data_IF_818478955880
#
_entry.id   IF_818478955880
#
_cell.length_a   1.000
_cell.length_b   1.000
_cell.length_c   1.000
_cell.angle_alpha   90.00
_cell.angle_beta   90.00
_cell.angle_gamma   90.00
#
_symmetry.space_group_name_H-M   'P 1'
#
loop_
_entity.id
_entity.type
_entity.pdbx_description
1 polymer ?
#
# COMPACT_ATOMS: atom_id res chain seq x y z
N UNK A 1 8.91 0.11 -6.67
CA UNK A 1 9.76 0.49 -5.78
C UNK A 1 10.00 2.21 -6.26
N UNK A 2 9.81 3.51 -5.22
CA UNK A 2 10.65 4.33 -5.10
C UNK A 2 10.90 5.16 -4.55
N UNK A 3 11.37 5.87 -4.25
CA UNK A 3 12.07 7.21 -3.43
C UNK A 3 10.35 7.19 -2.37
N UNK A 4 10.68 7.45 -1.14
CA UNK A 4 9.66 8.30 -0.24
C UNK A 4 9.69 9.93 -0.41
N UNK A 5 10.80 9.96 -0.45
CA UNK A 5 10.96 11.74 -1.14
C UNK A 5 10.65 12.31 -2.46
N UNK A 6 9.42 13.42 -1.62
CA UNK A 6 8.91 14.04 -2.91
C UNK A 6 9.67 15.08 -3.91
N UNK A 7 9.17 14.44 -5.29
CA UNK A 7 10.43 15.38 -6.58
C UNK A 7 11.45 14.42 -6.56
N UNK A 8 11.50 13.14 -5.94
CA UNK A 8 12.68 12.32 -6.30
C UNK A 8 12.14 10.80 -7.13
N UNK A 9 12.95 10.95 -8.65
CA UNK A 9 12.91 9.79 -9.57
C UNK A 9 13.21 8.95 -9.42
N UNK A 10 14.50 9.14 -8.66
CA UNK A 10 15.19 7.46 -8.26
C UNK A 10 14.20 6.21 -7.98
N UNK A 11 14.76 5.10 -8.51
CA UNK A 11 14.41 3.89 -8.02
C UNK A 11 14.97 3.27 -7.71
N UNK A 12 16.35 3.38 -8.17
CA UNK A 12 17.52 2.44 -7.59
C UNK A 12 17.99 2.30 -6.64
N UNK A 13 18.71 1.66 -5.49
CA UNK A 13 19.50 1.58 -4.76
C UNK A 13 18.94 1.94 -3.38
N UNK A 14 17.79 1.84 -3.12
CA UNK A 14 16.71 1.99 -1.86
C UNK A 14 16.98 1.32 -0.83
N UNK A 15 17.31 2.55 0.15
CA UNK A 15 17.42 1.74 1.76
C UNK A 15 16.15 2.47 2.50
N UNK A 16 15.49 1.30 3.24
CA UNK A 16 14.96 1.85 4.27
C UNK A 16 14.48 2.07 5.14
N UNK A 17 13.76 3.28 5.83
CA UNK A 17 14.25 3.79 7.65
C UNK A 17 14.32 2.88 8.35
N UNK A 18 15.82 3.55 9.05
CA UNK A 18 16.05 2.37 9.97
C UNK A 18 14.96 1.86 11.56
N UNK A 19 14.31 3.05 11.17
CA UNK A 19 13.29 3.57 12.41
C UNK A 19 11.81 2.51 11.96
N UNK A 20 11.08 2.83 11.20
CA UNK A 20 10.14 2.00 11.23
C UNK A 20 9.72 0.93 10.07
N UNK A 21 11.03 0.99 8.84
CA UNK A 21 10.97 -0.04 8.02
C UNK A 21 10.24 0.64 6.46
N UNK A 22 9.37 1.74 6.55
CA UNK A 22 7.91 1.73 6.18
C UNK A 22 8.46 2.31 4.94
N UNK A 23 9.23 3.68 5.14
CA UNK A 23 9.63 4.45 4.16
C UNK A 23 10.76 3.82 3.20
N UNK A 24 11.24 4.12 1.47
CA UNK A 24 12.42 4.16 1.05
C UNK A 24 12.90 4.96 0.36
N UNK A 25 14.58 5.36 0.45
CA UNK A 25 15.44 6.44 -0.05
C UNK A 25 16.33 6.03 -0.52
N UNK A 26 16.42 6.71 -1.48
CA UNK A 26 17.69 6.46 -2.33
C UNK A 26 18.92 6.68 -1.80
N UNK A 27 19.19 7.65 -1.12
CA UNK A 27 19.88 8.25 0.08
C UNK A 27 19.71 8.95 1.25
N UNK A 28 20.96 9.13 1.88
CA UNK A 28 20.43 9.95 3.51
C UNK A 28 19.88 11.15 3.45
N UNK A 29 20.19 11.82 2.66
CA UNK A 29 19.86 13.38 2.06
C UNK A 29 18.07 13.45 1.29
N UNK A 30 17.61 12.87 0.76
CA UNK A 30 16.43 12.04 0.41
C UNK A 30 15.63 11.91 2.29
N UNK A 31 16.38 10.99 2.73
CA UNK A 31 15.43 10.74 4.15
C UNK A 31 15.46 12.02 5.05
N UNK A 32 16.58 12.79 5.03
CA UNK A 32 16.70 14.10 5.74
C UNK A 32 15.72 15.33 5.31
N UNK A 33 15.66 15.40 3.45
CA UNK A 33 14.92 16.11 3.18
C UNK A 33 12.80 15.54 3.75
N UNK A 34 12.66 14.63 3.72
CA UNK A 34 11.31 14.10 4.03
C UNK A 34 10.73 14.29 5.37
N UNK A 35 11.97 14.39 6.28
CA UNK A 35 12.03 13.82 7.72
C UNK A 35 10.96 14.47 8.38
N UNK A 36 10.50 16.11 7.99
CA UNK A 36 9.52 17.00 8.75
C UNK A 36 7.94 16.27 8.29
N UNK A 37 8.08 15.47 6.63
CA UNK A 37 7.02 14.92 6.62
C UNK A 37 6.71 13.87 7.22
N UNK A 38 8.08 12.67 7.60
CA UNK A 38 8.02 11.18 7.76
C UNK A 38 7.89 11.09 9.03
N UNK A 39 8.56 12.14 9.92
CA UNK A 39 8.54 12.16 11.43
C UNK A 39 7.35 11.30 12.07
N UNK A 40 6.29 12.20 11.85
CA UNK A 40 4.90 11.77 12.53
C UNK A 40 4.17 9.82 12.13
N UNK A 41 4.74 10.15 10.98
CA UNK A 41 4.12 8.59 10.67
C UNK A 41 5.53 7.76 11.03
N UNK A 42 6.58 7.52 11.18
CA UNK A 42 7.20 7.16 11.46
C UNK A 42 7.48 6.66 12.62
N UNK A 43 6.71 7.81 13.78
CA UNK A 43 6.67 7.43 15.12
C UNK A 43 5.50 6.62 15.49
N UNK A 44 4.37 6.95 15.05
CA UNK A 44 3.14 5.98 15.10
C UNK A 44 3.72 4.81 14.45
N UNK A 45 4.31 4.27 13.64
CA UNK A 45 4.32 2.93 13.02
C UNK A 45 5.62 2.28 13.89
N UNK A 46 6.60 2.81 14.41
CA UNK A 46 6.84 2.98 15.90
C UNK A 46 6.24 2.20 16.98
N UNK A 47 5.87 3.19 17.63
CA UNK A 47 4.37 2.60 18.58
C UNK A 47 3.61 1.48 18.26
N UNK A 48 3.23 1.46 17.14
CA UNK A 48 2.22 0.45 17.19
C UNK A 48 3.12 -0.74 16.81
N UNK A 49 4.31 -0.92 16.69
CA UNK A 49 5.18 -2.50 16.65
C UNK A 49 6.10 -2.50 17.95
N UNK A 50 5.89 -1.40 18.76
CA UNK A 50 6.20 -1.43 20.39
C UNK A 50 6.08 -3.01 21.33
N UNK A 51 5.15 -3.61 20.74
CA UNK A 51 5.33 -4.66 22.02
C UNK A 51 5.78 -6.13 21.84
N UNK A 52 6.91 -5.66 21.02
CA UNK A 52 8.09 -6.93 20.27
C UNK A 52 9.58 -5.96 20.67
N UNK A 53 9.95 -7.01 21.88
CA UNK A 53 11.00 -6.64 22.69
C UNK A 53 11.96 -6.81 21.65
N UNK A 54 12.07 -7.69 21.12
CA UNK A 54 12.62 -8.84 20.03
C UNK A 54 13.77 -8.05 19.16
N UNK A 55 14.92 -7.62 18.59
CA UNK A 55 15.61 -6.91 17.44
C UNK A 55 15.05 -7.75 16.55
N UNK A 56 14.69 -8.41 16.06
CA UNK A 56 14.01 -9.46 15.05
C UNK A 56 12.40 -8.96 14.48
N UNK A 57 12.37 -8.61 13.12
CA UNK A 57 11.25 -8.26 12.45
C UNK A 57 10.61 -9.59 12.41
N UNK A 58 9.20 -9.39 12.67
CA UNK A 58 8.60 -10.85 12.94
C UNK A 58 8.33 -11.53 10.96
N UNK A 59 8.45 -12.24 10.94
CA UNK A 59 8.81 -13.18 9.50
C UNK A 59 7.72 -12.88 8.85
N UNK A 60 6.04 -12.95 9.19
CA UNK A 60 4.95 -12.18 8.88
C UNK A 60 5.10 -10.70 8.12
N UNK A 61 5.51 -9.98 9.28
CA UNK A 61 5.71 -8.44 8.70
C UNK A 61 6.90 -7.95 8.01
N UNK A 62 7.71 -8.99 7.72
CA UNK A 62 8.45 -8.31 7.06
C UNK A 62 8.19 -9.07 5.83
N UNK A 63 7.59 -10.30 5.30
CA UNK A 63 7.18 -11.18 3.84
C UNK A 63 5.85 -9.91 3.68
N UNK A 64 5.19 -9.41 4.31
CA UNK A 64 3.76 -8.62 4.12
C UNK A 64 4.29 -7.11 3.83
N UNK A 65 5.66 -6.64 4.48
CA UNK A 65 6.07 -5.81 3.82
C UNK A 65 6.90 -5.58 2.44
N UNK A 66 7.99 -6.79 2.26
CA UNK A 66 8.18 -6.84 1.26
C UNK A 66 7.20 -7.04 -0.48
N UNK A 67 6.12 -7.59 -0.04
CA UNK A 67 5.10 -8.04 -0.33
C UNK A 67 4.14 -6.86 -1.16
N UNK A 68 3.86 -6.10 0.07
CA UNK A 68 3.04 -4.32 -0.59
C UNK A 68 4.13 -3.44 -1.75
N UNK A 69 5.65 -3.95 -1.09
CA UNK A 69 6.23 -3.32 -1.62
C UNK A 69 6.53 -3.53 -3.27
N UNK A 70 6.13 -4.70 -3.42
CA UNK A 70 6.70 -5.81 -4.77
C UNK A 70 5.06 -5.15 -5.83
N UNK A 71 3.90 -5.30 -5.26
CA UNK A 71 3.12 -4.96 -5.95
C UNK A 71 2.01 -3.33 -6.04
N UNK A 72 3.33 -3.06 -5.24
CA UNK A 72 2.49 -1.63 -4.93
C UNK A 72 2.33 -0.41 -6.45
N UNK A 73 2.62 -0.66 -7.75
CA UNK A 73 1.77 -0.52 -8.96
C UNK A 73 0.50 -1.03 -9.34
N UNK A 74 0.51 -2.60 -9.11
CA UNK A 74 -0.67 -3.20 -9.34
C UNK A 74 -1.76 -2.68 -8.06
N UNK A 75 -1.64 -2.67 -7.27
CA UNK A 75 -2.31 -1.73 -5.94
C UNK A 75 -3.05 -0.62 -6.63
N UNK A 76 -1.96 0.16 -6.88
CA UNK A 76 -2.73 1.69 -7.73
C UNK A 76 -3.26 1.68 -8.58
N UNK A 77 -3.29 0.54 -9.97
CA UNK A 77 -3.97 0.65 -10.98
C UNK A 77 -5.23 -0.10 -10.20
N UNK A 78 -5.62 -1.14 -9.52
CA UNK A 78 -6.76 -2.12 -9.08
C UNK A 78 -7.66 -0.70 -8.45
N UNK A 79 -6.73 0.24 -7.34
CA UNK A 79 -7.65 0.86 -6.50
C UNK A 79 -8.22 2.24 -7.70
N UNK A 80 -7.13 2.64 -8.95
CA UNK A 80 -7.66 3.55 -9.67
C UNK A 80 -9.19 3.47 -10.58
N UNK A 81 -9.37 2.11 -10.68
CA UNK A 81 -10.14 1.13 -11.83
C UNK A 81 -11.26 0.93 -10.64
N UNK A 82 -10.85 0.43 -9.25
CA UNK A 82 -12.05 -0.14 -9.09
C UNK A 82 -12.34 0.92 -7.60
N UNK A 83 -12.16 2.10 -7.83
CA UNK A 83 -13.36 3.04 -6.98
C UNK A 83 -13.51 4.08 -8.24
N UNK A 84 -13.46 3.86 -9.60
CA UNK A 84 -13.52 4.95 -10.63
C UNK A 84 -13.26 6.14 -10.47
N UNK A 85 -11.98 6.09 -10.20
CA UNK A 85 -11.35 7.70 -9.84
C UNK A 85 -10.96 8.24 -11.29
N UNK A 86 -11.49 7.75 -12.47
CA UNK A 86 -11.23 8.44 -13.57
C UNK A 86 -12.65 9.97 -13.52
N UNK A 87 -14.09 8.71 -13.50
CA UNK A 87 -15.07 9.78 -13.83
C UNK A 87 -15.80 10.62 -12.60
N UNK A 88 -15.13 10.12 -11.37
CA UNK A 88 -14.91 11.12 -9.98
C UNK A 88 -13.88 11.08 -9.52
N UNK A 89 -12.81 12.49 -9.33
CA UNK A 89 -11.58 11.85 -8.29
C UNK A 89 -12.02 12.11 -6.72
N UNK A 90 -13.23 12.78 -6.78
CA UNK A 90 -13.64 12.65 -5.37
C UNK A 90 -13.81 11.62 -4.75
N UNK A 91 -14.40 10.19 -5.49
CA UNK A 91 -14.53 9.02 -4.77
C UNK A 91 -13.26 8.41 -3.92
N UNK A 92 -12.26 8.97 -4.17
CA UNK A 92 -11.02 9.06 -2.99
C UNK A 92 -11.41 9.10 -1.79
N UNK A 93 -12.13 10.10 -1.50
CA UNK A 93 -13.19 10.65 -0.12
C UNK A 93 -14.03 9.37 0.21
N UNK A 94 -14.58 9.07 -0.55
CA UNK A 94 -15.72 7.75 -0.23
C UNK A 94 -15.48 6.23 -0.27
N UNK A 95 -14.32 6.05 -0.97
CA UNK A 95 -14.08 4.69 -0.68
C UNK A 95 -12.97 4.01 -0.30
N UNK A 96 -12.74 2.95 0.63
CA UNK A 96 -10.96 3.00 0.46
C UNK A 96 -10.93 1.02 -0.08
N UNK A 97 -9.90 0.65 -0.36
CA UNK A 97 -9.81 -0.75 -0.89
C UNK A 97 -8.83 -1.74 0.29
N UNK A 98 -9.80 -3.10 -0.01
CA UNK A 98 -9.49 -3.74 1.30
C UNK A 98 -8.68 -4.76 0.53
N UNK A 99 -7.33 -5.30 1.03
CA UNK A 99 -7.07 -6.89 0.45
C UNK A 99 -6.57 -7.50 1.19
N UNK A 100 -7.03 -9.09 0.87
CA UNK A 100 -6.94 -10.08 1.76
C UNK A 100 -6.00 -11.01 1.36
N UNK A 101 -5.23 -11.83 1.84
CA UNK A 101 -4.14 -12.46 1.80
C UNK A 101 -3.82 -13.92 2.88
N UNK A 102 -3.46 -14.57 1.69
CA UNK A 102 -2.84 -16.00 2.54
C UNK A 102 -1.40 -16.19 2.05
N UNK A 103 -0.70 -17.39 3.20
CA UNK A 103 0.76 -17.36 2.57
C UNK A 103 0.05 -18.79 1.18
N UNK A 104 1.77 -18.46 0.40
CA UNK A 104 1.66 -18.95 -0.69
C UNK A 104 3.00 -19.95 -0.63
N UNK A 105 3.61 -20.78 -1.18
CA UNK A 105 5.08 -21.24 -1.30
C UNK A 105 5.23 -20.30 -2.71
N UNK A 106 6.52 -19.52 -2.73
CA UNK A 106 7.17 -18.96 -3.79
C UNK A 106 8.35 -18.46 -3.31
N UNK A 107 9.72 -18.84 -4.24
CA UNK A 107 11.41 -18.44 -3.68
C UNK A 107 11.41 -17.24 -3.74
N UNK A 108 10.40 -16.03 -4.09
CA UNK A 108 10.41 -14.54 -3.82
C UNK A 108 9.90 -13.80 -2.55
N UNK A 109 11.24 -13.30 -1.16
CA UNK A 109 10.27 -13.42 0.37
C UNK A 109 8.45 -12.33 -0.36
N UNK A 110 8.81 -11.21 -1.43
CA UNK A 110 7.54 -10.30 -1.45
C UNK A 110 6.61 -11.02 -2.49
N UNK A 111 6.77 -12.45 -2.60
CA UNK A 111 5.55 -13.12 -3.70
C UNK A 111 5.08 -14.36 -2.76
N UNK A 112 5.29 -14.68 -1.45
CA UNK A 112 5.12 -15.67 -0.73
C UNK A 112 3.19 -15.20 -0.02
N UNK A 113 2.78 -14.86 -1.09
CA UNK A 113 0.80 -14.87 -0.82
C UNK A 113 0.18 -14.57 -2.10
N UNK A 114 -0.80 -15.39 -1.50
CA UNK A 114 -2.30 -15.85 -2.72
C UNK A 114 -2.89 -14.21 -2.43
N UNK A 115 -4.19 -14.21 -3.19
CA UNK A 115 -4.92 -13.09 -3.08
C UNK A 115 -6.33 -13.94 -2.57
N UNK A 116 -6.46 -13.31 -1.37
CA UNK A 116 -8.19 -13.97 -1.11
C UNK A 116 -9.04 -13.38 -1.19
N UNK A 117 -8.89 -12.32 -1.09
CA UNK A 117 -9.95 -11.40 -1.71
C UNK A 117 -9.61 -9.97 -1.94
N UNK A 118 -10.23 -8.97 -3.02
CA UNK A 118 -10.02 -7.58 -2.94
C UNK A 118 -11.40 -7.00 -3.22
N UNK A 119 -11.47 -5.75 -2.43
CA UNK A 119 -13.14 -5.60 -2.01
C UNK A 119 -13.02 -3.86 -1.99
N UNK A 120 -13.61 -2.78 -3.20
CA UNK A 120 -13.60 -1.29 -2.38
C UNK A 120 -15.18 -1.61 -1.65
N UNK A 121 -14.86 -0.65 -0.34
CA UNK A 121 -15.73 -0.42 0.46
C UNK A 121 -16.07 1.15 0.85
N UNK A 122 -17.23 1.88 1.22
CA UNK A 122 -17.21 2.61 1.71
C UNK A 122 -16.02 2.97 2.40
N UNK A 123 -16.01 4.27 2.92
CA UNK A 123 -15.13 4.92 3.93
C UNK A 123 -15.17 4.82 5.26
N UNK A 124 -16.44 4.64 5.42
CA UNK A 124 -16.59 4.35 7.14
C UNK A 124 -16.46 3.00 7.16
N UNK A 125 -16.85 2.14 6.35
CA UNK A 125 -16.47 0.67 6.52
C UNK A 125 -15.73 0.64 6.60
N UNK A 126 -14.27 0.83 6.07
CA UNK A 126 -13.08 1.02 6.00
C UNK A 126 -11.88 1.60 6.85
N UNK A 127 -12.93 2.88 7.64
CA UNK A 127 -12.33 2.97 9.21
C UNK A 127 -12.98 2.58 10.20
N UNK A 128 -14.18 1.54 10.31
CA UNK A 128 -14.12 0.66 11.37
C UNK A 128 -13.50 -0.67 11.48
N UNK A 129 -13.05 -1.17 10.18
CA UNK A 129 -12.41 -2.31 9.88
C UNK A 129 -10.95 -1.49 11.07
N UNK A 130 -10.33 -0.59 10.25
CA UNK A 130 -8.77 -0.34 10.45
C UNK A 130 -9.06 0.23 12.01
N UNK A 131 -9.82 1.15 12.81
CA UNK A 131 -10.43 0.83 13.81
C UNK A 131 -10.36 -0.36 14.94
N UNK A 132 -10.72 -1.28 14.48
CA UNK A 132 -10.88 -2.92 15.34
C UNK A 132 -9.16 -3.18 15.12
N UNK A 133 -8.12 -3.29 14.57
CA UNK A 133 -7.17 -3.29 14.17
C UNK A 133 -6.28 -2.31 15.55
N UNK A 134 -7.17 -1.53 15.74
CA UNK A 134 -6.13 -0.23 16.63
C UNK A 134 -4.89 0.45 15.95
N UNK A 135 -5.48 0.54 14.82
CA UNK A 135 -4.98 1.51 13.33
C UNK A 135 -5.42 2.99 13.41
N UNK A 136 -6.02 3.80 14.73
CA UNK A 136 -6.67 4.69 14.48
C UNK A 136 -5.80 6.34 14.24
N UNK A 137 -4.49 5.76 14.95
CA UNK A 137 -3.87 7.39 14.61
C UNK A 137 -3.13 7.17 13.64
N UNK A 138 -3.18 6.09 12.62
CA UNK A 138 -2.47 6.35 10.91
C UNK A 138 -4.00 6.66 10.15
N UNK A 139 -4.65 6.61 10.66
CA UNK A 139 -5.59 7.34 9.90
C UNK A 139 -5.83 8.80 10.01
N UNK A 140 -5.61 8.87 11.02
CA UNK A 140 -5.54 10.76 11.40
C UNK A 140 -4.52 11.33 10.89
N UNK A 141 -3.32 10.43 10.89
CA UNK A 141 -1.87 10.94 9.90
C UNK A 141 -1.57 11.10 8.78
N UNK A 142 -3.33 9.95 7.75
CA UNK A 142 -3.23 10.18 6.84
C UNK A 142 -4.23 11.13 5.69
N UNK A 143 -5.16 11.60 6.66
CA UNK A 143 -6.06 13.02 6.52
C UNK A 143 -5.07 13.92 6.45
N UNK A 144 -3.89 14.21 7.32
CA UNK A 144 -3.07 15.59 7.66
C UNK A 144 -2.11 15.27 5.88
N UNK A 145 -1.53 14.20 5.59
CA UNK A 145 -1.33 13.74 4.23
C UNK A 145 -1.70 14.41 3.43
N UNK A 146 -3.03 13.80 3.31
CA UNK A 146 -4.11 14.25 2.05
C UNK A 146 -4.40 15.82 2.11
N UNK A 147 -4.87 16.44 3.33
CA UNK A 147 -5.01 17.62 3.02
C UNK A 147 -3.65 18.98 2.65
N UNK A 148 -2.13 18.27 3.15
CA UNK A 148 -0.97 18.54 2.61
C UNK A 148 -0.67 18.35 0.99
N UNK A 149 -1.08 17.16 0.45
CA UNK A 149 -0.55 17.11 -0.73
C UNK A 149 -1.95 17.81 -1.81
N UNK A 150 -3.08 17.40 -1.06
CA UNK A 150 -3.91 18.30 -1.98
C UNK A 150 -4.36 20.17 -2.03
N UNK A 151 -3.40 20.54 -1.15
CA UNK A 151 -2.52 22.25 -0.77
C UNK A 151 -2.04 22.30 -2.31
N UNK A 152 -0.87 21.26 -1.92
CA UNK A 152 0.71 21.22 -2.80
C UNK A 152 0.27 21.39 -4.16
N UNK A 153 -0.70 20.56 -4.61
CA UNK A 153 -1.17 19.98 -6.15
C UNK A 153 -2.11 20.97 -6.35
N UNK A 154 -2.71 21.70 -5.39
CA UNK A 154 -3.60 22.24 -6.08
C UNK A 154 -4.96 21.36 -6.22
N UNK A 155 -5.03 20.51 -5.95
CA UNK A 155 -6.08 19.37 -5.97
C UNK A 155 -5.63 18.39 -7.18
N UNK A 156 -4.82 18.66 -7.64
CA UNK A 156 -4.38 17.42 -8.32
C UNK A 156 -4.12 16.10 -8.17
N UNK A 157 -3.30 16.38 -7.43
CA UNK A 157 -2.83 14.68 -6.56
C UNK A 157 -3.59 14.56 -4.98
N UNK A 158 -3.75 13.32 -4.46
CA UNK A 158 -4.48 13.05 -3.05
C UNK A 158 -3.50 11.13 -3.05
N UNK A 159 -4.64 10.61 -1.81
CA UNK A 159 -4.28 9.57 -1.38
C UNK A 159 -4.96 9.01 -1.29
N UNK A 160 -5.06 7.76 -1.91
CA UNK A 160 -6.35 6.73 -1.84
C UNK A 160 -5.79 5.93 -0.70
N UNK A 161 -6.94 5.08 0.25
CA UNK A 161 -6.65 3.92 1.45
C UNK A 161 -6.75 2.89 0.80
N UNK A 162 -5.85 2.31 1.45
CA UNK A 162 -5.52 0.80 1.20
C UNK A 162 -5.28 0.03 2.52
N UNK A 163 -5.94 -0.90 2.77
CA UNK A 163 -5.65 -1.97 3.27
C UNK A 163 -5.07 -3.10 2.87
N UNK A 164 -3.84 -3.61 3.64
CA UNK A 164 -3.37 -5.06 2.90
C UNK A 164 -3.32 -6.13 3.98
N UNK A 165 -4.21 -7.41 4.55
CA UNK A 165 -4.23 -7.63 5.69
C UNK A 165 -3.30 -9.14 5.40
N UNK A 166 -2.79 -9.40 6.12
CA UNK A 166 -2.79 -11.14 5.75
C UNK A 166 -2.63 -11.63 6.89
N UNK A 167 -3.83 -13.02 6.45
CA UNK A 167 -4.05 -14.16 7.50
C UNK A 167 -2.78 -15.43 7.54
N UNK A 168 -2.20 -15.34 8.82
CA UNK A 168 -0.97 -16.52 8.42
C UNK A 168 -1.30 -17.45 8.56
N UNK A 169 -2.40 -18.11 7.94
CA UNK A 169 -2.80 -19.79 8.32
C UNK A 169 -3.23 -20.50 7.32
N UNK A 170 -3.13 -21.84 7.78
CA UNK A 170 -3.33 -23.13 6.38
C UNK A 170 -1.41 -23.63 6.49
N UNK A 171 -1.93 -24.30 5.30
CA UNK A 171 -0.37 -25.28 5.04
C UNK A 171 0.53 -24.66 5.00
N UNK A 172 0.79 -23.62 4.26
CA UNK A 172 1.76 -22.42 4.05
C UNK A 172 2.27 -21.50 5.01
N UNK A 173 1.85 -21.28 5.96
CA UNK A 173 1.76 -20.55 7.22
C UNK A 173 3.27 -20.39 7.40
N UNK A 174 3.54 -18.89 7.57
CA UNK A 174 4.98 -18.29 7.35
C UNK A 174 5.48 -18.74 9.36
N UNK A 175 6.43 -18.85 9.18
CA UNK A 175 7.24 -19.33 10.94
C UNK A 175 6.39 -18.08 11.92
N UNK A 176 6.35 -18.23 12.74
CA UNK A 176 6.13 -16.74 14.63
C UNK A 176 5.31 -17.11 14.87
N UNK A 177 4.61 -16.32 15.82
CA UNK A 177 3.71 -16.53 16.77
C UNK A 177 1.82 -15.72 15.98
N UNK A 178 2.17 -14.60 14.60
CA UNK A 178 1.76 -13.62 14.77
C UNK A 178 0.75 -14.49 13.62
N UNK A 179 -0.37 -14.21 13.72
CA UNK A 179 -1.64 -15.21 12.72
C UNK A 179 -2.24 -14.21 11.91
N UNK A 180 -1.88 -12.81 12.24
CA UNK A 180 -2.50 -11.95 11.37
C UNK A 180 -1.44 -10.64 11.75
N UNK A 181 -1.30 -9.83 10.27
CA UNK A 181 -0.52 -8.59 9.95
C UNK A 181 -1.49 -7.87 9.07
N UNK A 182 -1.38 -6.53 9.39
CA UNK A 182 -2.24 -5.13 8.95
C UNK A 182 -1.44 -4.11 8.58
N UNK A 183 -1.38 -4.21 7.34
CA UNK A 183 -0.34 -2.76 6.92
C UNK A 183 -1.64 -2.02 6.04
N UNK A 184 -1.41 -0.63 6.44
CA UNK A 184 -1.82 0.24 5.91
C UNK A 184 -0.87 1.25 4.59
N UNK A 185 -1.44 1.26 3.59
CA UNK A 185 -1.30 1.57 2.51
C UNK A 185 -1.89 2.94 1.49
N UNK A 186 -1.36 4.11 1.54
CA UNK A 186 -1.55 5.68 1.29
C UNK A 186 -1.24 4.92 -0.44
N UNK A 187 -1.54 5.01 -1.28
CA UNK A 187 -1.94 4.93 -2.93
C UNK A 187 -2.06 6.33 -3.44
N UNK A 188 -0.63 6.62 -3.70
CA UNK A 188 -0.63 8.07 -4.38
C UNK A 188 -1.25 8.38 -6.01
N UNK A 189 -2.56 9.16 -6.02
CA UNK A 189 -3.12 9.05 -7.00
C UNK A 189 -3.20 10.59 -7.60
N UNK A 190 -2.79 10.66 -9.17
CA UNK A 190 -2.89 11.66 -9.29
C UNK A 190 -4.47 11.51 -10.20
N UNK A 191 -4.21 12.98 -11.20
CA UNK A 191 -5.92 12.60 -11.96
C UNK A 191 -5.12 12.44 -13.50
N UNK A 192 -4.04 12.86 -13.72
CA UNK A 192 -3.01 12.61 -14.54
C UNK A 192 -3.16 11.02 -14.94
N UNK A 193 -2.73 10.23 -13.94
CA UNK A 193 -2.64 9.07 -13.93
C UNK A 193 -3.54 8.09 -14.52
N UNK A 194 -5.01 8.71 -13.69
CA UNK A 194 -6.42 8.37 -13.59
C UNK A 194 -6.73 8.10 -14.96
N UNK A 195 -6.26 9.09 -15.86
CA UNK A 195 -6.71 9.64 -17.50
C UNK A 195 -5.75 8.82 -18.09
N UNK A 196 -5.00 7.51 -17.95
CA UNK A 196 -4.15 6.97 -18.60
C UNK A 196 -4.66 5.33 -19.49
N UNK A 197 -4.69 5.69 -20.92
CA UNK A 197 -5.56 4.67 -21.75
C UNK A 197 -5.53 3.02 -21.11
N UNK A 198 -4.32 2.67 -20.62
CA UNK A 198 -4.51 1.16 -19.54
C UNK A 198 -5.53 1.10 -18.82
N UNK A 199 -5.88 2.76 -18.07
CA UNK A 199 -6.68 2.38 -16.92
C UNK A 199 -8.20 2.24 -17.39
N UNK A 200 -8.40 2.88 -18.42
CA UNK A 200 -9.06 3.30 -19.32
C UNK A 200 -10.12 2.27 -20.24
N UNK A 201 -9.74 1.11 -20.41
CA UNK A 201 -10.51 -0.07 -20.73
C UNK A 201 -11.87 0.03 -20.62
N UNK A 202 -12.62 -0.62 -21.07
CA UNK A 202 -13.79 -0.85 -20.86
C UNK A 202 -14.21 -2.68 -20.41
N UNK A 203 -13.10 -2.56 -21.21
CA UNK A 203 -12.91 -4.78 -21.06
C UNK A 203 -12.05 -4.77 -19.72
N UNK A 204 -11.11 -3.93 -18.90
CA UNK A 204 -10.86 -3.96 -17.69
C UNK A 204 -11.38 -4.74 -16.38
N UNK A 205 -11.37 -6.05 -16.64
CA UNK A 205 -11.79 -6.49 -15.34
C UNK A 205 -10.64 -7.04 -14.42
N UNK A 206 -10.48 -5.05 -13.69
CA UNK A 206 -10.08 -5.10 -12.27
C UNK A 206 -9.55 -5.73 -11.42
N UNK A 207 -10.36 -6.70 -10.73
CA UNK A 207 -10.17 -7.26 -9.96
C UNK A 207 -9.38 -8.88 -10.36
N UNK A 208 -9.79 -9.33 -11.32
CA UNK A 208 -9.27 -10.62 -11.77
C UNK A 208 -7.70 -10.10 -12.71
N UNK A 209 -7.59 -9.59 -13.42
CA UNK A 209 -6.24 -8.24 -13.28
C UNK A 209 -5.43 -8.02 -11.94
N UNK A 210 -5.88 -7.84 -10.88
CA UNK A 210 -5.09 -8.00 -9.94
C UNK A 210 -4.45 -9.68 -9.42
N UNK A 211 -5.61 -10.16 -9.66
CA UNK A 211 -5.54 -11.72 -9.28
C UNK A 211 -4.40 -12.22 -10.23
N UNK A 212 -4.76 -12.32 -11.28
CA UNK A 212 -3.40 -12.60 -12.20
C UNK A 212 -1.87 -12.08 -11.51
N UNK A 213 -1.76 -10.74 -11.63
CA UNK A 213 -0.73 -10.25 -11.35
C UNK A 213 -0.13 -10.92 -9.97
N UNK A 214 -0.77 -11.13 -8.95
CA UNK A 214 -0.32 -11.21 -7.95
C UNK A 214 -0.04 -12.53 -7.67
N UNK A 215 -1.15 -14.20 -8.64
CA UNK A 215 -0.45 -15.13 -8.57
C UNK A 215 0.55 -15.76 -9.60
N UNK A 216 0.58 -15.07 -10.56
CA UNK A 216 2.17 -15.29 -11.54
C UNK A 216 3.24 -14.18 -11.45
N UNK A 217 3.59 -13.46 -10.02
CA UNK A 217 4.49 -12.16 -9.83
C UNK A 217 4.84 -11.44 -11.20
N UNK A 218 3.71 -10.81 -11.23
CA UNK A 218 3.75 -9.68 -12.37
C UNK A 218 3.23 -8.51 -11.65
N UNK A 219 4.19 -7.85 -11.06
CA UNK A 219 4.27 -6.70 -10.19
C UNK A 219 4.65 -5.59 -11.34
N UNK A 220 3.17 -5.64 -12.48
CA UNK A 220 2.86 -4.60 -13.64
C UNK A 220 2.34 -3.51 -13.59
N UNK A 221 2.34 -2.59 -14.74
CA UNK A 221 0.65 -2.42 -15.14
C UNK A 221 -0.08 -3.02 -15.97
N UNK A 222 -1.49 -3.19 -15.87
CA UNK A 222 -2.37 -3.88 -16.86
C UNK A 222 -1.88 -3.36 -18.16
N UNK A 223 -1.55 -4.49 -18.50
CA UNK A 223 -1.21 -4.25 -20.51
C UNK A 223 -2.99 -4.26 -20.96
N UNK A 224 -2.39 -3.48 -21.78
CA UNK A 224 -3.60 -3.29 -23.13
C UNK A 224 -3.84 -4.62 -23.95
N UNK A 225 -4.84 -5.44 -23.31
CA UNK A 225 -5.23 -6.44 -24.49
C UNK A 225 -5.84 -6.11 -25.64
N UNK A 226 -5.28 -5.87 -27.08
CA UNK A 226 -5.22 -5.60 -28.31
C UNK A 226 -6.40 -6.77 -28.82
#
# INVERSE_FOLDING_TARGET
MTCSTDGCSNHQRLSKCARCRSAYYCSADCQKKDWKHHKPACNISVTLQQGERDTTEPPLRRHLRHWTARFDISLLCAAIVGMNIRDSFSNIDKYGMIVRLSPRPHPITGARFSLESCSIVSMLEFKIIFLGYGMGLILEQHEKERALSKAKSKGEEDFAACAVIANNVGKWKLDGEHNIEVRFKPLSMSRSRAKSPQLNDPTLAWLETLQIQIENDLPTRPAIVR
#
